data_IF_202978526923
#
_entry.id   IF_202978526923
#
_cell.length_a   1.000
_cell.length_b   1.000
_cell.length_c   1.000
_cell.angle_alpha   90.00
_cell.angle_beta   90.00
_cell.angle_gamma   90.00
#
_symmetry.space_group_name_H-M   'P 1'
#
loop_
_entity.id
_entity.type
_entity.pdbx_description
1 polymer ?
#
# COMPACT_ATOMS: atom_id res chain seq x y z
N UNK A 1 28.14 77.08 -34.01
CA UNK A 1 27.29 77.09 -34.49
C UNK A 1 26.63 75.77 -35.05
N UNK A 2 25.90 75.29 -33.74
CA UNK A 2 24.22 75.74 -33.19
C UNK A 2 23.68 74.29 -34.20
N UNK A 3 22.59 73.81 -34.00
CA UNK A 3 21.49 73.77 -33.16
C UNK A 3 21.43 72.63 -32.23
N UNK A 4 21.22 72.68 -31.01
CA UNK A 4 20.59 72.02 -30.10
C UNK A 4 18.81 71.70 -30.35
N UNK A 5 18.12 71.31 -30.73
CA UNK A 5 17.04 71.21 -30.86
C UNK A 5 16.20 70.08 -29.70
N UNK A 6 15.45 70.42 -28.56
CA UNK A 6 14.90 69.96 -27.25
C UNK A 6 13.97 68.86 -27.49
N UNK A 7 13.55 67.66 -27.59
CA UNK A 7 12.36 66.85 -27.84
C UNK A 7 11.85 66.55 -26.30
N UNK A 8 10.54 66.36 -26.01
CA UNK A 8 9.63 66.67 -24.68
C UNK A 8 9.78 65.55 -23.77
N UNK A 9 8.99 66.55 -22.79
CA UNK A 9 8.86 65.48 -21.87
C UNK A 9 7.62 64.36 -21.89
N UNK A 10 7.73 63.34 -21.56
CA UNK A 10 6.62 62.37 -21.79
C UNK A 10 5.51 62.67 -20.64
N UNK A 11 4.45 62.37 -20.99
CA UNK A 11 3.07 62.38 -20.75
C UNK A 11 2.58 61.64 -19.01
N UNK A 12 2.42 62.76 -17.92
CA UNK A 12 2.27 61.88 -16.59
C UNK A 12 0.96 60.70 -16.87
N UNK A 13 1.09 60.13 -16.01
CA UNK A 13 0.01 58.87 -15.60
C UNK A 13 -0.88 59.29 -14.96
N UNK A 14 -2.09 58.67 -15.61
CA UNK A 14 -3.52 58.99 -14.81
C UNK A 14 -3.15 58.51 -13.06
N UNK A 15 -4.38 59.85 -12.65
CA UNK A 15 -4.92 59.69 -11.00
C UNK A 15 -5.44 58.42 -10.87
N UNK A 16 -4.92 57.92 -8.81
CA UNK A 16 -5.56 56.70 -8.80
C UNK A 16 -7.09 57.38 -8.54
N UNK A 17 -7.77 56.02 -8.42
CA UNK A 17 -9.41 56.20 -7.77
C UNK A 17 -9.31 56.22 -6.44
N UNK A 18 -10.19 57.49 -6.00
CA UNK A 18 -10.09 57.82 -4.60
C UNK A 18 -10.81 56.70 -3.60
N UNK A 19 -10.03 56.92 -2.32
CA UNK A 19 -10.27 55.74 -1.63
C UNK A 19 -11.66 56.23 -0.62
N UNK A 20 -12.79 55.03 -1.33
CA UNK A 20 -14.04 55.00 -0.58
C UNK A 20 -14.07 54.90 1.03
N UNK A 21 -14.27 55.58 2.07
CA UNK A 21 -14.41 55.04 3.46
C UNK A 21 -15.58 54.02 4.06
N UNK A 22 -15.35 53.04 3.52
CA UNK A 22 -16.16 51.83 4.14
C UNK A 22 -16.03 51.22 5.36
N UNK A 23 -17.28 51.26 6.37
CA UNK A 23 -16.92 51.27 7.49
C UNK A 23 -16.82 49.86 7.96
N UNK A 24 -15.85 49.20 8.93
CA UNK A 24 -15.51 48.36 9.50
C UNK A 24 -16.56 47.61 10.38
N UNK A 25 -17.05 46.58 9.04
CA UNK A 25 -18.04 45.58 9.81
C UNK A 25 -16.64 44.58 10.60
N UNK A 26 -17.31 44.08 12.14
CA UNK A 26 -16.25 43.31 13.01
C UNK A 26 -16.33 41.77 12.28
N UNK A 27 -15.13 40.80 11.99
CA UNK A 27 -14.74 39.78 10.87
C UNK A 27 -15.48 38.93 11.48
N UNK A 28 -16.55 38.49 10.81
CA UNK A 28 -17.60 36.88 11.02
C UNK A 28 -16.47 36.08 10.50
N UNK A 29 -15.69 36.40 9.49
CA UNK A 29 -14.75 35.55 9.09
C UNK A 29 -13.53 35.13 10.23
N UNK A 30 -13.07 35.88 11.10
CA UNK A 30 -12.24 35.48 11.91
C UNK A 30 -12.61 34.87 12.71
N UNK A 31 -13.78 34.92 13.27
CA UNK A 31 -14.25 33.66 14.42
C UNK A 31 -14.75 32.69 13.53
N UNK A 32 -14.99 32.39 12.68
CA UNK A 32 -15.29 31.18 11.30
C UNK A 32 -13.76 30.20 11.83
N UNK A 33 -12.56 30.95 10.75
CA UNK A 33 -11.86 30.28 10.95
C UNK A 33 -11.21 29.79 12.70
N UNK A 34 -10.86 30.44 13.72
CA UNK A 34 -10.65 29.94 14.62
C UNK A 34 -11.60 28.88 15.57
N UNK A 35 -12.57 28.82 15.00
CA UNK A 35 -13.67 27.29 15.36
C UNK A 35 -13.28 26.57 14.60
N UNK A 36 -12.88 26.81 13.42
CA UNK A 36 -12.62 25.59 12.40
C UNK A 36 -11.19 25.08 12.88
N UNK A 37 -10.33 26.06 12.99
CA UNK A 37 -9.09 25.10 13.55
C UNK A 37 -9.14 24.55 14.72
N UNK A 38 -9.81 25.14 15.76
CA UNK A 38 -10.21 24.44 17.35
C UNK A 38 -10.69 22.91 17.27
N UNK A 39 -11.78 22.67 15.85
CA UNK A 39 -12.74 21.83 15.60
C UNK A 39 -11.56 20.54 15.12
N UNK A 40 -10.45 21.04 14.42
CA UNK A 40 -9.14 20.47 13.89
C UNK A 40 -9.00 19.74 14.52
N UNK A 41 -7.85 20.50 15.71
CA UNK A 41 -6.78 20.09 16.73
C UNK A 41 -7.48 19.58 17.65
N UNK A 42 -9.03 19.38 18.07
CA UNK A 42 -9.62 18.55 18.93
C UNK A 42 -9.74 17.47 18.46
N UNK A 43 -10.36 17.07 16.76
CA UNK A 43 -10.01 15.67 16.30
C UNK A 43 -9.27 15.48 15.97
N UNK A 44 -7.95 15.82 15.79
CA UNK A 44 -6.43 15.61 15.91
C UNK A 44 -6.17 14.89 17.28
N UNK A 45 -6.53 15.43 18.20
CA UNK A 45 -6.27 14.99 19.78
C UNK A 45 -7.44 13.79 20.10
N UNK A 46 -8.37 13.75 19.62
CA UNK A 46 -9.36 12.74 20.03
C UNK A 46 -8.89 11.23 18.75
N UNK A 47 -8.10 11.00 18.36
CA UNK A 47 -7.49 10.54 17.45
C UNK A 47 -6.20 9.92 17.42
N UNK A 48 -5.56 10.61 18.29
CA UNK A 48 -4.34 9.97 18.92
C UNK A 48 -5.06 9.55 20.48
N UNK A 49 -4.36 7.84 20.01
CA UNK A 49 -4.20 7.04 20.84
C UNK A 49 -2.88 7.00 22.02
N UNK A 50 -2.85 7.35 22.76
CA UNK A 50 -1.49 7.13 23.77
C UNK A 50 -0.55 6.06 23.03
N UNK A 51 0.45 6.72 22.81
CA UNK A 51 1.64 5.27 22.72
C UNK A 51 1.47 4.62 23.65
N UNK A 52 1.95 3.26 23.17
CA UNK A 52 2.08 1.85 24.49
C UNK A 52 3.18 2.34 25.49
N UNK A 53 2.67 2.31 26.80
CA UNK A 53 3.66 2.64 28.03
C UNK A 53 5.09 1.69 27.27
N UNK A 54 6.09 2.26 27.53
CA UNK A 54 7.47 2.40 27.42
C UNK A 54 7.48 0.55 28.82
N UNK A 55 7.70 -0.59 27.97
CA UNK A 55 8.00 -1.91 28.38
C UNK A 55 6.65 -2.77 28.07
N UNK A 56 5.85 -2.26 27.08
CA UNK A 56 4.60 -2.83 26.92
C UNK A 56 5.00 -3.84 25.78
N UNK A 57 4.60 -5.11 25.85
CA UNK A 57 5.28 -6.12 25.58
C UNK A 57 4.66 -6.21 23.62
N UNK A 58 6.10 -6.91 23.40
CA UNK A 58 5.88 -7.05 21.87
C UNK A 58 4.67 -7.22 21.07
N UNK A 59 4.27 -6.81 20.10
CA UNK A 59 2.81 -7.07 19.68
C UNK A 59 2.98 -8.52 19.73
N UNK A 60 1.58 -9.29 19.83
CA UNK A 60 1.74 -10.70 19.95
C UNK A 60 2.19 -11.14 17.77
N UNK A 61 2.69 -12.64 18.39
CA UNK A 61 2.83 -12.86 16.81
C UNK A 61 1.31 -13.27 16.29
N UNK A 62 1.44 -13.01 14.72
CA UNK A 62 0.33 -13.01 13.58
C UNK A 62 0.44 -14.94 13.83
N UNK A 63 -0.73 -15.43 14.29
CA UNK A 63 -0.86 -16.54 14.12
C UNK A 63 -2.39 -17.13 12.82
N UNK A 64 -1.98 -17.93 12.17
CA UNK A 64 -2.59 -18.58 11.71
C UNK A 64 -3.42 -20.22 12.40
N UNK A 65 -4.75 -20.51 11.71
CA UNK A 65 -4.88 -21.75 11.83
C UNK A 65 -4.08 -22.93 11.96
N UNK A 66 -3.40 -22.62 10.61
CA UNK A 66 -1.72 -23.69 10.28
C UNK A 66 -1.33 -24.06 11.38
N UNK A 67 -0.52 -22.66 12.13
CA UNK A 67 0.30 -22.68 13.14
C UNK A 67 -0.43 -23.33 14.37
N UNK A 68 -2.12 -23.22 14.60
CA UNK A 68 -2.35 -23.43 15.99
C UNK A 68 -3.02 -24.86 15.50
N UNK A 69 -3.09 -25.53 14.30
CA UNK A 69 -3.35 -27.08 13.92
C UNK A 69 -2.75 -28.21 14.50
N UNK A 70 -1.11 -27.84 14.63
CA UNK A 70 -0.50 -29.66 15.44
C UNK A 70 0.61 -28.42 15.63
N UNK A 71 1.26 -29.19 17.05
CA UNK A 71 2.41 -28.80 17.59
C UNK A 71 3.72 -28.95 16.26
N UNK A 72 4.43 -27.99 16.15
CA UNK A 72 5.71 -27.97 15.87
C UNK A 72 5.19 -27.36 14.05
N UNK A 73 4.18 -26.76 14.07
CA UNK A 73 3.75 -25.51 12.90
C UNK A 73 4.17 -24.49 12.97
N UNK A 74 5.00 -23.73 12.58
CA UNK A 74 4.81 -22.37 12.23
C UNK A 74 5.14 -21.54 10.61
N UNK A 75 4.63 -20.57 10.68
CA UNK A 75 5.04 -20.16 9.83
C UNK A 75 6.13 -18.38 10.10
N UNK A 76 6.72 -18.09 8.99
CA UNK A 76 7.87 -17.34 8.85
C UNK A 76 7.47 -16.51 7.50
N UNK A 77 7.06 -14.91 7.62
CA UNK A 77 6.17 -13.83 6.68
C UNK A 77 6.73 -13.31 6.40
N UNK A 78 7.18 -12.47 5.57
CA UNK A 78 7.68 -11.15 5.03
C UNK A 78 6.86 -10.43 4.86
N UNK A 79 7.08 -8.78 4.89
CA UNK A 79 6.10 -7.86 4.74
C UNK A 79 4.88 -8.04 5.78
N UNK A 80 3.60 -7.65 5.49
CA UNK A 80 2.34 -7.77 6.89
C UNK A 80 1.22 -6.46 6.44
N UNK A 81 0.62 -6.44 5.08
CA UNK A 81 -0.23 -5.45 4.89
C UNK A 81 -1.38 -5.87 5.36
N UNK A 82 -1.55 -4.99 5.40
CA UNK A 82 -4.10 -5.48 5.93
C UNK A 82 -4.86 -4.39 5.29
N UNK A 83 -6.04 -5.13 4.91
CA UNK A 83 -7.28 -4.02 4.43
C UNK A 83 -8.54 -4.50 5.24
N UNK A 84 -9.15 -3.81 5.69
CA UNK A 84 -10.73 -4.20 5.83
C UNK A 84 -11.67 -4.75 4.68
N UNK A 85 -12.43 -5.80 5.43
CA UNK A 85 -13.57 -6.43 4.27
C UNK A 85 -14.66 -5.94 4.80
N UNK A 86 -15.76 -6.38 4.18
CA UNK A 86 -16.89 -6.76 4.73
C UNK A 86 -16.99 -7.10 6.48
N UNK A 87 -18.03 -7.25 7.22
CA UNK A 87 -18.05 -8.39 8.34
C UNK A 87 -17.10 -8.54 9.27
N UNK A 88 -16.51 -7.13 9.56
CA UNK A 88 -15.13 -6.95 10.51
C UNK A 88 -14.49 -7.71 10.09
N UNK A 89 -14.20 -7.87 8.97
CA UNK A 89 -12.86 -9.25 8.38
C UNK A 89 -11.70 -8.26 7.79
N UNK A 90 -10.60 -9.09 8.04
CA UNK A 90 -9.36 -8.45 7.43
C UNK A 90 -9.01 -9.26 6.17
N UNK A 91 -8.27 -8.48 5.31
CA UNK A 91 -7.78 -8.95 4.54
C UNK A 91 -5.79 -9.05 4.91
N UNK A 92 -5.08 -9.81 4.85
CA UNK A 92 -3.91 -10.05 5.50
C UNK A 92 -2.94 -10.33 4.06
N UNK A 93 -1.93 -9.86 4.02
CA UNK A 93 -1.29 -9.91 2.47
C UNK A 93 0.25 -9.67 3.17
N UNK A 94 1.35 -10.90 2.41
CA UNK A 94 2.29 -11.15 2.89
C UNK A 94 2.71 -11.00 1.84
N UNK A 95 4.39 -11.28 2.06
CA UNK A 95 5.74 -11.40 0.81
C UNK A 95 5.90 -13.06 0.81
N UNK A 96 7.42 -12.82 0.80
CA UNK A 96 7.97 -14.73 1.24
C UNK A 96 7.23 -15.27 2.19
N UNK A 97 7.18 -16.79 2.28
CA UNK A 97 6.48 -17.06 3.73
C UNK A 97 6.93 -18.64 3.45
N UNK A 98 7.31 -19.08 4.81
CA UNK A 98 8.10 -20.05 4.67
C UNK A 98 7.24 -20.72 5.96
N UNK A 99 7.06 -22.22 5.89
CA UNK A 99 6.46 -22.79 6.84
C UNK A 99 6.97 -24.16 7.30
N UNK A 100 7.08 -24.62 8.39
CA UNK A 100 7.30 -25.87 8.88
C UNK A 100 6.15 -26.67 9.51
N UNK A 101 6.41 -27.91 9.38
CA UNK A 101 4.93 -29.08 9.98
C UNK A 101 5.52 -30.47 9.52
N UNK A 102 4.20 -31.38 9.15
CA UNK A 102 4.24 -32.23 8.80
C UNK A 102 4.71 -32.46 7.21
N UNK A 103 4.31 -31.23 6.39
CA UNK A 103 5.14 -31.19 5.01
C UNK A 103 5.61 -29.23 4.90
N UNK A 104 6.94 -29.31 5.64
CA UNK A 104 7.57 -27.91 5.41
C UNK A 104 7.64 -27.19 3.53
N UNK A 105 7.33 -26.46 3.29
CA UNK A 105 7.64 -25.57 2.49
C UNK A 105 8.15 -24.06 2.50
N UNK A 106 7.74 -23.65 0.94
CA UNK A 106 8.30 -21.89 1.06
C UNK A 106 7.78 -21.47 -0.15
N UNK A 107 7.06 -20.23 -0.19
CA UNK A 107 6.87 -19.43 -1.53
C UNK A 107 7.20 -18.40 -1.62
N UNK A 108 8.10 -17.81 -2.56
CA UNK A 108 8.53 -16.88 -3.23
C UNK A 108 8.23 -16.15 -3.64
N UNK A 109 7.37 -15.08 -3.11
CA UNK A 109 6.08 -14.23 -3.51
C UNK A 109 4.74 -13.97 -2.41
N UNK A 110 4.00 -13.44 -3.17
CA UNK A 110 2.82 -12.73 -2.48
C UNK A 110 1.82 -14.24 -2.11
N UNK A 111 1.51 -14.01 -0.22
CA UNK A 111 0.47 -14.65 0.36
C UNK A 111 -0.32 -14.44 0.78
N UNK A 112 -1.69 -15.01 1.35
CA UNK A 112 -2.53 -14.06 1.90
C UNK A 112 -3.74 -14.88 2.83
N UNK A 113 -4.03 -13.99 3.95
CA UNK A 113 -5.03 -14.41 4.68
C UNK A 113 -6.40 -13.97 5.47
N UNK A 114 -6.79 -14.28 5.98
CA UNK A 114 -8.25 -13.53 6.70
C UNK A 114 -8.17 -14.14 8.03
N UNK A 115 -8.86 -12.84 8.86
CA UNK A 115 -9.19 -13.17 10.02
C UNK A 115 -9.90 -12.07 10.38
N UNK A 116 -10.28 -11.88 11.76
CA UNK A 116 -10.70 -10.30 12.39
C UNK A 116 -9.58 -9.60 11.92
N UNK A 117 -10.85 -7.84 11.98
CA UNK A 117 -9.96 -7.03 11.58
C UNK A 117 -10.37 -6.17 13.17
N UNK A 118 -9.20 -5.73 13.60
CA UNK A 118 -9.20 -5.14 14.50
C UNK A 118 -8.31 -3.58 14.38
N UNK A 119 -8.09 -2.65 14.34
CA UNK A 119 -7.33 -1.28 14.27
C UNK A 119 -6.04 -1.05 15.51
N UNK A 120 -5.15 -1.45 15.34
CA UNK A 120 -3.94 -1.82 15.97
C UNK A 120 -3.79 -2.87 16.92
N UNK A 121 -4.43 -4.20 16.29
CA UNK A 121 -4.36 -5.38 16.80
C UNK A 121 -3.45 -6.06 15.93
N UNK A 122 -2.67 -6.86 16.79
CA UNK A 122 -2.67 -8.42 15.65
C UNK A 122 -3.16 -9.50 15.45
N UNK A 123 -4.05 -10.08 14.70
CA UNK A 123 -4.99 -11.16 14.55
C UNK A 123 -3.83 -12.00 14.83
N UNK A 124 -4.87 -13.40 15.34
CA UNK A 124 -4.37 -14.72 16.49
C UNK A 124 -5.29 -15.36 15.38
N UNK A 125 -6.06 -15.04 14.57
CA UNK A 125 -7.05 -16.06 14.22
C UNK A 125 -6.82 -16.03 12.55
N UNK A 126 -6.24 -15.92 11.88
CA UNK A 126 -5.87 -15.87 10.82
C UNK A 126 -5.94 -17.18 9.95
N UNK A 127 -6.37 -17.49 8.84
CA UNK A 127 -6.70 -18.49 7.73
C UNK A 127 -6.03 -18.49 6.75
N UNK A 128 -5.28 -19.18 5.88
CA UNK A 128 -4.62 -18.59 4.89
C UNK A 128 -5.92 -19.05 3.73
N UNK A 129 -5.05 -18.24 2.69
CA UNK A 129 -6.43 -18.12 1.43
C UNK A 129 -5.57 -19.09 0.62
N UNK A 130 -6.29 -19.74 0.07
CA UNK A 130 -5.89 -20.37 -1.42
C UNK A 130 -5.94 -20.06 -2.58
N UNK A 131 -4.64 -20.92 -3.31
CA UNK A 131 -4.32 -19.93 -4.88
C UNK A 131 -5.85 -19.30 -5.32
N UNK A 132 -5.68 -18.06 -6.08
CA UNK A 132 -7.06 -17.59 -6.43
C UNK A 132 -7.48 -18.80 -7.82
N UNK A 133 -8.62 -18.90 -7.41
CA UNK A 133 -9.67 -20.15 -8.98
C UNK A 133 -8.86 -21.45 -8.57
N UNK A 134 -8.42 -21.70 -7.13
CA UNK A 134 -7.77 -23.17 -6.73
C UNK A 134 -9.47 -24.11 -6.75
N UNK A 135 -9.59 -24.88 -7.07
CA UNK A 135 -10.88 -25.97 -6.80
C UNK A 135 -11.16 -26.66 -5.65
N UNK A 136 -9.90 -26.40 -4.72
CA UNK A 136 -10.00 -26.68 -3.06
C UNK A 136 -10.39 -25.28 -2.19
N UNK A 137 -10.85 -24.68 -2.75
CA UNK A 137 -11.34 -23.29 -2.28
C UNK A 137 -12.19 -23.49 -0.75
N UNK A 138 -12.98 -24.47 -1.08
CA UNK A 138 -14.30 -24.50 -0.40
C UNK A 138 -13.64 -25.31 1.47
N UNK A 139 -12.57 -25.78 1.12
CA UNK A 139 -12.48 -26.84 2.65
C UNK A 139 -12.04 -25.63 3.33
N UNK A 140 -12.19 -25.80 5.29
CA UNK A 140 -11.47 -25.30 6.31
C UNK A 140 -9.99 -25.48 6.37
N UNK A 141 -9.24 -24.46 6.26
CA UNK A 141 -7.97 -24.86 5.53
C UNK A 141 -6.96 -24.26 6.38
N UNK A 142 -6.61 -25.45 7.75
CA UNK A 142 -5.49 -25.34 8.45
C UNK A 142 -4.06 -25.70 7.40
N UNK A 143 -4.07 -25.54 6.22
CA UNK A 143 -3.43 -25.64 5.48
C UNK A 143 -2.58 -24.59 5.62
N UNK A 144 -1.30 -24.78 5.11
CA UNK A 144 0.02 -24.06 4.82
C UNK A 144 -0.39 -22.78 4.14
N UNK A 145 0.37 -21.57 3.98
CA UNK A 145 0.40 -20.21 3.33
C UNK A 145 -0.05 -20.94 1.12
N UNK A 146 -0.55 -20.23 0.77
CA UNK A 146 -0.82 -20.35 -0.59
C UNK A 146 -0.58 -18.85 -1.77
N UNK A 147 0.19 -19.32 -3.04
CA UNK A 147 0.34 -18.08 -4.13
C UNK A 147 -0.67 -17.47 -3.96
N UNK A 148 -0.89 -16.27 -3.68
CA UNK A 148 -1.87 -15.22 -4.02
C UNK A 148 -1.72 -14.14 -5.48
N UNK A 149 -0.03 -14.13 -5.51
CA UNK A 149 -0.16 -13.62 -7.10
C UNK A 149 0.89 -14.58 -7.65
N UNK A 150 0.74 -14.76 -8.67
CA UNK A 150 2.10 -15.81 -9.49
C UNK A 150 3.41 -15.14 -9.71
N UNK A 151 3.98 -16.29 -10.03
CA UNK A 151 5.96 -16.26 -10.28
C UNK A 151 5.91 -14.50 -11.25
N UNK A 152 6.40 -13.77 -11.57
CA UNK A 152 6.44 -12.93 -12.39
C UNK A 152 7.20 -13.19 -13.59
N UNK A 153 6.91 -13.61 -15.10
CA UNK A 153 8.23 -14.25 -15.65
C UNK A 153 9.25 -12.71 -16.34
N UNK A 154 10.15 -13.03 -16.95
CA UNK A 154 10.66 -12.35 -17.29
C UNK A 154 11.77 -11.45 -16.53
N UNK A 155 11.96 -11.62 -15.31
CA UNK A 155 12.84 -10.93 -14.41
C UNK A 155 14.28 -10.64 -14.81
N UNK A 156 14.98 -10.36 -14.85
CA UNK A 156 16.41 -10.55 -15.33
C UNK A 156 17.30 -10.24 -14.16
N UNK A 157 18.83 -10.98 -13.77
CA UNK A 157 19.68 -10.58 -13.22
C UNK A 157 20.80 -9.31 -14.11
N UNK A 158 21.55 -8.89 -13.21
CA UNK A 158 22.07 -8.28 -13.92
C UNK A 158 23.44 -8.68 -15.12
N UNK A 159 23.33 -7.92 -16.00
CA UNK A 159 24.21 -8.90 -17.28
C UNK A 159 22.89 -9.23 -18.31
N UNK A 160 21.38 -9.61 -17.88
CA UNK A 160 20.57 -10.07 -18.51
C UNK A 160 20.07 -11.15 -18.92
N UNK A 161 20.77 -12.19 -17.67
CA UNK A 161 20.24 -13.71 -17.52
C UNK A 161 18.95 -13.76 -16.53
N UNK A 162 18.30 -14.47 -17.14
CA UNK A 162 16.61 -14.97 -16.72
C UNK A 162 17.10 -15.16 -14.73
N UNK A 163 16.14 -14.30 -14.48
CA UNK A 163 16.08 -14.40 -12.53
C UNK A 163 15.48 -15.39 -12.00
N UNK A 164 16.22 -16.60 -12.34
CA UNK A 164 15.38 -18.12 -11.93
C UNK A 164 16.36 -19.07 -11.62
N UNK A 165 17.66 -18.88 -10.83
CA UNK A 165 18.51 -19.74 -10.83
C UNK A 165 18.39 -20.78 -9.59
N UNK A 166 17.90 -21.63 -9.17
CA UNK A 166 17.40 -22.96 -8.22
C UNK A 166 18.72 -22.60 -6.82
N UNK A 167 18.80 -22.04 -6.02
CA UNK A 167 19.34 -21.93 -5.06
C UNK A 167 19.96 -20.99 -4.90
N UNK A 168 19.64 -19.57 -5.94
CA UNK A 168 20.50 -18.35 -6.24
C UNK A 168 20.18 -17.35 -6.51
N UNK A 169 19.09 -17.55 -7.19
CA UNK A 169 18.14 -16.38 -7.82
C UNK A 169 16.98 -16.68 -7.74
N UNK A 170 15.80 -15.95 -8.08
CA UNK A 170 14.43 -15.89 -7.82
C UNK A 170 14.03 -14.90 -8.44
N UNK A 171 12.38 -14.96 -9.20
CA UNK A 171 11.64 -13.81 -9.36
C UNK A 171 10.50 -13.98 -8.35
N UNK A 172 9.92 -12.71 -7.91
CA UNK A 172 8.53 -12.58 -6.96
C UNK A 172 7.89 -11.29 -7.04
N UNK A 173 6.67 -11.71 -7.15
CA UNK A 173 5.79 -10.36 -7.11
C UNK A 173 5.64 -10.22 -5.64
N UNK A 174 5.98 -9.31 -4.76
CA UNK A 174 5.99 -8.71 -3.94
C UNK A 174 4.71 -7.81 -3.38
N UNK A 175 3.97 -7.86 -2.69
CA UNK A 175 3.05 -7.02 -2.04
C UNK A 175 3.41 -5.29 -1.39
N UNK A 176 3.14 -4.30 -2.07
CA UNK A 176 3.69 -2.97 -1.61
C UNK A 176 2.43 -2.46 -1.32
N UNK A 177 0.98 -2.61 -1.12
CA UNK A 177 -0.07 -2.52 -0.39
C UNK A 177 -1.43 -2.74 -0.80
N UNK A 178 -2.32 -2.35 -0.31
CA UNK A 178 -3.87 -2.76 -0.81
C UNK A 178 -4.79 -1.57 -0.21
N UNK A 179 -6.07 -1.51 -1.20
CA UNK A 179 -6.61 -0.60 -0.43
C UNK A 179 -8.54 -1.47 -0.92
N UNK A 180 -9.22 -0.86 -0.29
CA UNK A 180 -10.43 -1.25 -0.75
C UNK A 180 -10.97 -0.47 -1.90
N UNK A 181 -11.64 -1.11 -2.96
CA UNK A 181 -11.44 -0.34 -4.43
C UNK A 181 -13.29 -0.38 -4.58
N UNK A 182 -13.76 -1.55 -4.10
CA UNK A 182 -15.71 -1.23 -4.12
C UNK A 182 -16.36 -1.33 -2.91
N UNK A 183 -17.66 -1.10 -2.75
CA UNK A 183 -18.58 -1.86 -1.38
C UNK A 183 -18.88 -3.05 -1.64
N UNK A 184 -18.73 -3.97 -2.58
CA UNK A 184 -18.61 -5.54 -2.96
C UNK A 184 -17.36 -5.99 -1.78
N UNK A 185 -16.74 -5.35 -1.75
CA UNK A 185 -15.13 -5.75 -0.95
C UNK A 185 -14.31 -6.38 -1.85
N UNK A 186 -14.65 -5.87 -3.59
CA UNK A 186 -13.37 -6.03 -4.01
C UNK A 186 -12.14 -5.18 -3.33
N UNK A 187 -10.92 -5.41 -3.50
CA UNK A 187 -9.19 -4.85 -2.99
C UNK A 187 -8.97 -4.81 -4.01
N UNK A 188 -8.56 -3.22 -4.16
CA UNK A 188 -6.83 -2.98 -5.62
C UNK A 188 -5.55 -3.68 -4.81
N UNK A 189 -4.96 -4.67 -4.94
CA UNK A 189 -3.60 -5.00 -4.47
C UNK A 189 -3.02 -4.49 -5.52
N UNK A 190 -1.67 -3.38 -5.27
CA UNK A 190 -0.24 -2.72 -5.54
C UNK A 190 0.73 -3.76 -4.89
N UNK A 191 1.96 -4.22 -6.21
CA UNK A 191 3.11 -5.42 -6.45
C UNK A 191 3.97 -4.26 -7.11
N UNK A 192 5.16 -5.20 -6.19
CA UNK A 192 6.13 -4.93 -7.03
C UNK A 192 7.25 -6.08 -7.24
N UNK A 193 6.91 -6.35 -8.72
CA UNK A 193 8.19 -7.75 -9.27
C UNK A 193 9.65 -7.47 -9.15
N UNK A 194 10.15 -8.12 -8.16
CA UNK A 194 11.41 -8.29 -7.64
C UNK A 194 12.18 -9.26 -8.24
N UNK A 195 13.74 -9.29 -8.63
CA UNK A 195 14.84 -10.17 -8.76
C UNK A 195 15.38 -10.31 -7.37
N UNK A 196 15.57 -11.09 -7.23
CA UNK A 196 16.62 -11.46 -5.41
C UNK A 196 17.87 -12.60 -6.26
N UNK A 197 18.96 -11.93 -5.61
CA UNK A 197 19.75 -12.41 -6.16
C UNK A 197 20.92 -12.49 -4.75
N UNK A 198 20.86 -13.26 -3.81
CA UNK A 198 21.88 -13.78 -2.80
C UNK A 198 21.19 -12.70 -2.00
N UNK A 199 21.84 -11.83 -1.31
CA UNK A 199 20.99 -10.40 -0.63
C UNK A 199 21.00 -9.38 -1.07
N UNK A 200 21.11 -9.47 -2.60
CA UNK A 200 20.55 -8.03 -3.50
C UNK A 200 19.11 -8.38 -3.95
N UNK A 201 18.09 -7.01 -3.68
CA UNK A 201 16.96 -7.25 -4.28
C UNK A 201 16.90 -6.00 -5.82
N UNK A 202 16.53 -6.57 -6.75
CA UNK A 202 16.18 -5.41 -8.03
C UNK A 202 14.99 -5.11 -8.18
N UNK A 203 14.12 -4.15 -7.93
CA UNK A 203 12.82 -3.95 -8.08
C UNK A 203 12.55 -3.47 -9.89
N UNK A 204 11.95 -4.35 -10.52
CA UNK A 204 12.03 -4.33 -12.14
C UNK A 204 11.10 -4.30 -12.86
N UNK A 205 9.56 -4.34 -11.90
CA UNK A 205 8.36 -3.81 -12.41
C UNK A 205 7.71 -3.43 -11.33
N UNK A 206 6.56 -2.90 -11.57
CA UNK A 206 5.31 -2.82 -10.38
C UNK A 206 3.96 -2.75 -11.10
N UNK A 207 3.25 -3.61 -10.47
CA UNK A 207 1.67 -3.55 -10.79
C UNK A 207 0.90 -3.38 -9.85
N UNK A 208 -0.31 -3.60 -10.66
CA UNK A 208 -1.97 -3.80 -9.83
C UNK A 208 -2.51 -5.17 -10.15
N UNK A 209 -3.28 -5.26 -9.31
CA UNK A 209 -4.60 -6.64 -9.45
C UNK A 209 -5.52 -5.93 -8.41
N UNK A 210 -6.56 -6.26 -9.25
CA UNK A 210 -7.95 -7.03 -8.34
C UNK A 210 -8.47 -7.80 -7.85
N UNK A 211 -8.49 -8.26 -5.94
CA UNK A 211 -9.06 -9.22 -5.73
C UNK A 211 -10.32 -8.88 -5.38
N UNK A 212 -10.79 -10.57 -5.59
CA UNK A 212 -12.62 -10.23 -4.93
C UNK A 212 -12.22 -11.38 -3.92
N UNK A 213 -12.57 -10.73 -2.52
CA UNK A 213 -12.70 -11.86 -1.63
C UNK A 213 -13.94 -13.24 -1.74
N UNK A 214 -15.08 -12.68 -1.52
CA UNK A 214 -15.99 -13.82 -1.90
C UNK A 214 -15.85 -14.67 -2.65
N UNK A 215 -15.13 -14.70 -3.84
CA UNK A 215 -14.98 -15.65 -4.95
C UNK A 215 -13.59 -16.15 -4.98
N UNK A 216 -12.38 -15.60 -4.17
CA UNK A 216 -11.20 -16.14 -4.21
C UNK A 216 -10.54 -16.03 -5.70
N UNK A 217 -10.87 -14.38 -6.16
CA UNK A 217 -10.71 -14.53 -7.95
C UNK A 217 -9.63 -13.16 -7.80
N UNK A 218 -8.19 -13.80 -8.55
CA UNK A 218 -7.43 -12.10 -9.00
C UNK A 218 -7.82 -11.80 -10.12
N UNK A 219 -8.07 -10.48 -10.43
CA UNK A 219 -8.39 -10.15 -12.12
C UNK A 219 -7.52 -8.95 -12.56
N UNK A 220 -6.99 -9.17 -13.57
CA UNK A 220 -6.44 -8.25 -14.31
C UNK A 220 -5.10 -7.65 -14.03
N UNK A 221 -4.09 -9.13 -13.02
CA UNK A 221 -2.69 -8.27 -12.78
C UNK A 221 -2.63 -7.86 -13.97
N UNK A 222 -1.73 -6.76 -13.61
CA UNK A 222 -1.27 -5.64 -15.09
C UNK A 222 -0.07 -5.08 -14.40
N UNK A 223 1.26 -5.00 -14.76
CA UNK A 223 2.47 -4.45 -14.74
C UNK A 223 2.55 -2.82 -15.51
N UNK A 224 2.33 -1.85 -14.59
CA UNK A 224 2.29 -0.71 -14.30
C UNK A 224 3.13 -0.02 -14.99
N UNK A 225 4.67 -0.07 -14.09
CA UNK A 225 5.87 0.14 -14.77
C UNK A 225 6.49 -1.08 -15.28
N UNK A 226 8.07 -1.14 -16.00
CA UNK A 226 8.69 -2.22 -16.24
C UNK A 226 10.01 -1.69 -16.83
N UNK A 227 11.30 -1.79 -15.76
CA UNK A 227 12.43 -1.82 -16.05
C UNK A 227 14.00 -2.90 -15.96
N UNK A 228 13.70 -3.01 -17.01
CA UNK A 228 15.05 -4.74 -16.86
C UNK A 228 15.94 -3.65 -16.61
N UNK A 229 16.66 -4.07 -15.21
CA UNK A 229 18.20 -4.17 -14.50
C UNK A 229 17.68 -3.04 -13.57
N UNK A 230 16.56 -2.53 -13.30
CA UNK A 230 15.95 -1.88 -12.08
C UNK A 230 14.81 -0.67 -12.19
N UNK A 231 13.92 -0.52 -11.52
CA UNK A 231 12.83 0.64 -11.29
C UNK A 231 13.36 1.14 -10.37
N UNK A 232 13.52 2.83 -11.03
CA UNK A 232 13.58 4.15 -9.96
C UNK A 232 12.64 3.97 -9.14
N UNK A 233 13.48 4.56 -7.78
CA UNK A 233 12.64 4.32 -6.17
C UNK A 233 11.16 4.43 -6.49
N UNK A 234 11.11 5.76 -6.75
CA UNK A 234 9.85 6.71 -7.51
C UNK A 234 8.93 5.89 -7.95
N UNK A 235 9.35 4.83 -8.44
CA UNK A 235 8.22 3.51 -9.49
C UNK A 235 7.64 2.48 -8.57
N UNK A 236 8.64 2.27 -7.45
CA UNK A 236 8.14 1.36 -6.38
C UNK A 236 7.29 1.82 -5.79
N UNK A 237 6.07 1.67 -5.88
CA UNK A 237 4.82 2.63 -5.33
C UNK A 237 4.35 1.77 -4.19
N UNK A 238 3.78 2.66 -3.15
CA UNK A 238 3.47 1.27 -1.91
C UNK A 238 1.30 1.51 -2.14
N UNK A 239 0.93 1.18 -0.58
CA UNK A 239 -0.68 1.19 -0.75
C UNK A 239 -1.24 2.34 -1.67
N UNK A 240 -2.00 2.00 -2.58
CA UNK A 240 -3.37 2.44 -3.18
C UNK A 240 -3.97 3.35 -2.49
N UNK A 241 -4.24 4.88 -2.90
CA UNK A 241 -5.57 5.77 -2.52
C UNK A 241 -6.20 5.82 -3.06
N UNK A 242 -7.58 5.41 -2.92
CA UNK A 242 -8.73 5.66 -4.04
C UNK A 242 -9.36 6.92 -3.08
N UNK A 243 -9.81 8.47 -3.89
CA UNK A 243 -10.14 9.39 -3.37
C UNK A 243 -10.58 10.40 -4.23
N UNK A 244 -12.07 10.72 -4.03
CA UNK A 244 -12.70 11.77 -4.97
C UNK A 244 -12.74 10.91 -6.55
N UNK A 245 -12.81 9.45 -6.64
CA UNK A 245 -12.85 9.32 -7.96
C UNK A 245 -11.53 8.62 -8.58
N UNK A 246 -10.82 8.72 -8.14
CA UNK A 246 -9.22 9.23 -7.95
C UNK A 246 -8.30 8.03 -7.53
N UNK A 247 -8.06 7.36 -8.15
CA UNK A 247 -6.52 6.53 -8.04
C UNK A 247 -5.35 7.16 -7.66
N UNK A 248 -4.94 7.16 -6.39
CA UNK A 248 -3.29 7.69 -6.24
C UNK A 248 -2.70 6.67 -5.40
N UNK A 249 -1.16 6.16 -6.37
CA UNK A 249 -0.14 5.68 -6.32
C UNK A 249 0.74 5.96 -6.36
#
# INVERSE_FOLDING_TARGET
MDHRTARPAPAAPPAPPGRGRGALAPPAALLAAALLTTAAIVAVLLHHRPAPPPGAAPPARVLSRYETAAPGNTIDRDCGYSTPLPGHRGLWLFCDSTWKGAHPGLWLGATAATGTAARGRVPTDLTELPTPGSPHASTPADRPPQALLPTPPGLQLPGGAPCHIPGTAYSASWISGAAPLHRDGTVLLTYTDVCVHGLTITAQGYGIAAYRPASRTLQGPTRVFTVPGGLPFQLALGSPVLRDGHLYL
#
